data_IF_786594584010
#
_entry.id   IF_786594584010
#
_cell.length_a   1.000
_cell.length_b   1.000
_cell.length_c   1.000
_cell.angle_alpha   90.00
_cell.angle_beta   90.00
_cell.angle_gamma   90.00
#
_symmetry.space_group_name_H-M   'P 1'
#
loop_
_entity.id
_entity.type
_entity.pdbx_description
1 polymer ?
#
# COMPACT_ATOMS: atom_id res chain seq x y z
N UNK A 1 -6.75 -25.63 0.59
CA UNK A 1 -7.75 -24.16 0.57
C UNK A 1 -9.33 -24.50 0.87
N UNK A 2 -9.52 -23.63 1.13
CA UNK A 2 -11.27 -23.29 1.55
C UNK A 2 -11.51 -23.09 0.25
N UNK A 3 -13.14 -23.26 -0.35
CA UNK A 3 -13.46 -22.93 -1.39
C UNK A 3 -13.98 -21.50 -1.97
N UNK A 4 -13.98 -20.53 -0.47
CA UNK A 4 -14.18 -19.16 -0.42
C UNK A 4 -12.50 -18.72 -1.05
N UNK A 5 -11.55 -19.38 -0.70
CA UNK A 5 -10.20 -18.40 -1.29
C UNK A 5 -9.89 -18.99 -2.88
N UNK A 6 -10.46 -19.90 -3.25
CA UNK A 6 -10.22 -20.41 -4.54
C UNK A 6 -11.28 -18.95 -5.72
N UNK A 7 -12.17 -18.69 -5.13
CA UNK A 7 -13.53 -17.70 -5.62
C UNK A 7 -12.70 -16.56 -5.26
N UNK A 8 -11.82 -16.44 -4.37
CA UNK A 8 -11.31 -14.75 -4.44
C UNK A 8 -10.51 -14.71 -5.26
N UNK A 9 -9.58 -15.27 -5.42
CA UNK A 9 -8.37 -15.83 -6.61
C UNK A 9 -8.68 -15.42 -7.89
N UNK A 10 -10.16 -16.41 -8.36
CA UNK A 10 -10.38 -16.35 -9.60
C UNK A 10 -11.01 -14.91 -9.54
N UNK A 11 -11.80 -13.61 -8.62
CA UNK A 11 -12.32 -12.93 -8.94
C UNK A 11 -11.15 -11.92 -9.03
N UNK A 12 -9.99 -11.91 -8.30
CA UNK A 12 -8.90 -10.88 -8.08
C UNK A 12 -8.54 -11.02 -9.04
N UNK A 13 -8.01 -11.85 -9.91
CA UNK A 13 -7.80 -12.04 -11.05
C UNK A 13 -8.83 -11.38 -12.52
N UNK A 14 -9.72 -11.41 -12.32
CA UNK A 14 -10.90 -10.43 -13.14
C UNK A 14 -10.81 -8.94 -12.57
N UNK A 15 -9.94 -9.03 -11.88
CA UNK A 15 -9.62 -7.00 -11.33
C UNK A 15 -8.69 -6.82 -12.25
N UNK A 16 -8.76 -4.97 -12.28
CA UNK A 16 -7.82 -4.54 -12.93
C UNK A 16 -6.07 -4.33 -12.66
N UNK A 17 -6.16 -4.29 -11.03
CA UNK A 17 -4.98 -4.67 -10.61
C UNK A 17 -4.36 -3.67 -10.30
N UNK A 18 -5.11 -1.67 -10.45
CA UNK A 18 -4.56 -0.94 -9.92
C UNK A 18 -4.54 -0.24 -8.82
N UNK A 19 -5.37 -0.98 -7.23
CA UNK A 19 -4.74 -0.77 -6.32
C UNK A 19 -5.22 0.79 -5.57
N UNK A 20 -6.17 1.37 -6.28
CA UNK A 20 -6.75 2.39 -6.53
C UNK A 20 -7.60 3.04 -5.17
N UNK A 21 -8.23 1.92 -4.47
CA UNK A 21 -9.39 1.71 -2.92
C UNK A 21 -10.17 2.58 -3.56
N UNK A 22 -10.27 3.05 -4.65
CA UNK A 22 -11.71 3.28 -4.44
C UNK A 22 -12.96 3.07 -4.52
N UNK A 23 -12.78 1.34 -4.82
CA UNK A 23 -14.40 0.27 -4.28
C UNK A 23 -14.37 0.56 -2.62
N UNK A 24 -13.87 0.89 -2.35
CA UNK A 24 -13.83 1.49 -0.61
C UNK A 24 -13.18 0.24 0.24
N UNK A 25 -12.22 -0.54 -0.40
CA UNK A 25 -11.09 -1.71 0.21
C UNK A 25 -9.87 -1.26 -0.05
N UNK A 26 -8.98 -2.03 0.99
CA UNK A 26 -7.70 -1.04 0.96
C UNK A 26 -7.04 -1.70 -0.25
N UNK A 27 -7.12 -2.64 -0.92
CA UNK A 27 -6.80 -2.80 -2.48
C UNK A 27 -7.48 -3.71 -3.07
N UNK A 28 -7.35 -4.50 -4.47
CA UNK A 28 -7.52 -5.66 -5.03
C UNK A 28 -8.15 -6.71 -4.59
N UNK A 29 -6.93 -7.09 -3.80
CA UNK A 29 -7.40 -8.53 -3.39
C UNK A 29 -8.55 -8.43 -1.84
N UNK A 30 -8.91 -7.39 -1.19
CA UNK A 30 -10.03 -7.32 -0.28
C UNK A 30 -10.64 -7.08 -0.43
N UNK A 31 -10.97 -6.58 -2.00
CA UNK A 31 -12.21 -6.52 -2.55
C UNK A 31 -12.68 -7.63 -3.55
N UNK A 32 -11.77 -8.62 -3.52
CA UNK A 32 -11.87 -9.85 -3.97
C UNK A 32 -12.67 -10.82 -3.29
N UNK A 33 -12.29 -10.23 -1.88
CA UNK A 33 -12.77 -11.52 -0.80
C UNK A 33 -14.10 -11.19 -0.12
N UNK A 34 -14.03 -9.57 -0.35
CA UNK A 34 -15.47 -9.36 -0.33
C UNK A 34 -16.55 -9.50 -0.88
N UNK A 35 -16.37 -9.59 -2.34
CA UNK A 35 -17.35 -10.20 -3.24
C UNK A 35 -17.74 -11.67 -3.16
N UNK A 36 -16.31 -11.98 -2.83
CA UNK A 36 -16.61 -13.48 -2.93
C UNK A 36 -17.61 -14.15 -0.96
N UNK A 37 -17.21 -13.59 -0.32
CA UNK A 37 -17.95 -13.24 1.12
C UNK A 37 -19.62 -12.73 0.61
N UNK A 38 -19.86 -12.27 -0.44
CA UNK A 38 -21.09 -11.44 -0.61
C UNK A 38 -21.47 -9.90 0.56
N UNK A 39 -20.16 -10.13 0.76
CA UNK A 39 -20.47 -8.44 1.58
C UNK A 39 -19.86 -7.05 0.90
N UNK A 40 -19.72 -6.94 -0.20
CA UNK A 40 -19.25 -6.75 -1.45
C UNK A 40 -19.92 -6.47 -3.25
N UNK A 41 -20.59 -5.39 -3.18
CA UNK A 41 -20.99 -5.95 -4.98
C UNK A 41 -20.06 -5.53 -5.90
N UNK A 42 -20.76 -6.02 -7.11
CA UNK A 42 -19.19 -6.41 -8.53
C UNK A 42 -19.28 -5.06 -9.14
N UNK A 43 -20.01 -4.39 -8.81
CA UNK A 43 -20.17 -3.26 -9.63
C UNK A 43 -19.36 -1.67 -8.19
N UNK A 44 -18.18 -2.02 -7.87
CA UNK A 44 -17.52 -0.93 -7.26
C UNK A 44 -16.31 -0.41 -7.31
N UNK A 45 -15.87 -0.94 -8.93
CA UNK A 45 -14.65 -0.62 -9.28
C UNK A 45 -14.59 0.13 -10.52
N UNK A 46 -14.46 1.46 -10.38
CA UNK A 46 -14.45 2.15 -11.39
C UNK A 46 -13.36 2.40 -12.65
N UNK A 47 -11.92 1.77 -12.37
CA UNK A 47 -10.69 1.66 -13.54
C UNK A 47 -11.26 0.50 -14.24
N UNK A 48 -12.17 -0.68 -13.45
CA UNK A 48 -12.34 -1.85 -14.57
C UNK A 48 -13.64 -1.69 -15.06
N UNK A 49 -14.61 -0.61 -14.97
CA UNK A 49 -15.57 -0.27 -15.72
C UNK A 49 -16.65 -1.27 -15.76
N UNK A 50 -17.55 -0.71 -17.17
CA UNK A 50 -18.87 -1.57 -17.50
C UNK A 50 -18.26 -3.13 -17.93
N UNK A 51 -17.08 -3.02 -18.36
CA UNK A 51 -16.25 -4.26 -19.01
C UNK A 51 -15.85 -5.12 -17.64
N UNK A 52 -15.30 -4.62 -16.40
CA UNK A 52 -15.12 -5.90 -15.30
C UNK A 52 -16.28 -5.97 -14.91
N UNK A 53 -17.13 -5.18 -14.56
CA UNK A 53 -18.27 -5.06 -14.12
C UNK A 53 -19.38 -6.74 -14.98
N UNK A 54 -19.03 -7.22 -16.54
CA UNK A 54 -19.45 -7.73 -16.91
C UNK A 54 -18.72 -9.14 -16.61
N UNK A 55 -17.24 -9.38 -17.10
CA UNK A 55 -16.32 -10.35 -16.27
C UNK A 55 -16.65 -11.03 -15.01
N UNK A 56 -17.13 -9.96 -14.20
CA UNK A 56 -17.61 -10.51 -12.85
C UNK A 56 -18.59 -11.23 -12.59
N UNK A 57 -19.66 -10.40 -13.37
CA UNK A 57 -20.87 -10.82 -13.67
C UNK A 57 -21.00 -12.46 -14.14
N UNK A 58 -20.12 -12.48 -15.31
CA UNK A 58 -19.85 -13.91 -15.98
C UNK A 58 -19.10 -14.68 -15.49
N UNK A 59 -18.36 -14.41 -14.47
CA UNK A 59 -17.52 -15.22 -13.71
C UNK A 59 -18.52 -16.15 -12.07
N UNK A 60 -19.55 -15.10 -11.88
CA UNK A 60 -20.43 -15.57 -10.37
C UNK A 60 -21.49 -15.84 -11.23
N UNK A 61 -21.70 -16.07 -12.28
CA UNK A 61 -23.08 -16.25 -12.75
C UNK A 61 -24.47 -14.74 -12.40
N UNK A 62 -24.25 -13.83 -12.05
CA UNK A 62 -24.62 -12.92 -11.73
C UNK A 62 -25.19 -12.24 -13.03
N UNK A 63 -26.36 -11.12 -13.05
CA UNK A 63 -26.83 -10.20 -14.07
C UNK A 63 -25.57 -9.00 -13.96
N UNK A 64 -25.43 -8.29 -14.89
CA UNK A 64 -24.92 -7.58 -15.45
C UNK A 64 -25.49 -6.00 -14.78
N UNK A 65 -24.84 -5.46 -13.61
CA UNK A 65 -25.50 -4.49 -13.02
C UNK A 65 -24.43 -2.81 -13.45
N UNK A 66 -24.99 -1.91 -13.41
CA UNK A 66 -24.35 -0.38 -13.89
C UNK A 66 -23.21 -0.04 -12.72
N UNK A 67 -22.46 0.37 -13.04
CA UNK A 67 -21.22 0.58 -12.03
C UNK A 67 -21.72 2.07 -11.00
N UNK A 68 -21.54 1.32 -9.82
CA UNK A 68 -21.75 1.94 -8.86
C UNK A 68 -21.28 3.77 -8.57
N UNK A 69 -22.18 4.80 -8.81
CA UNK A 69 -21.84 6.27 -9.05
C UNK A 69 -20.85 6.90 -7.64
N UNK A 70 -21.35 6.25 -6.03
CA UNK A 70 -20.51 6.42 -4.97
C UNK A 70 -19.54 6.30 -4.72
N UNK A 71 -18.84 5.16 -6.01
CA UNK A 71 -17.22 4.90 -5.87
C UNK A 71 -16.47 5.34 -6.67
N UNK A 72 -17.57 6.85 -7.67
CA UNK A 72 -16.62 7.06 -9.09
C UNK A 72 -17.06 6.67 -10.29
N UNK A 73 -16.89 7.34 -11.32
CA UNK A 73 -16.92 7.12 -12.68
C UNK A 73 -15.99 6.24 -13.43
N UNK A 74 -16.23 5.85 -14.54
CA UNK A 74 -14.99 5.02 -15.35
C UNK A 74 -14.76 6.40 -16.43
N UNK A 75 -13.19 6.33 -16.94
CA UNK A 75 -12.74 7.47 -17.50
C UNK A 75 -11.35 6.74 -17.87
N UNK A 76 -10.75 7.14 -19.24
CA UNK A 76 -9.90 7.26 -19.38
C UNK A 76 -8.70 7.13 -18.87
N UNK A 77 -7.83 6.07 -18.78
CA UNK A 77 -6.69 5.78 -18.42
C UNK A 77 -5.66 6.87 -17.91
N UNK A 78 -5.70 7.73 -16.95
CA UNK A 78 -4.57 8.60 -16.51
C UNK A 78 -2.77 7.68 -16.12
N UNK A 79 -2.16 9.01 -16.44
CA UNK A 79 -0.68 8.59 -16.07
C UNK A 79 -0.46 9.49 -15.14
N UNK A 80 0.35 9.20 -13.83
CA UNK A 80 0.89 10.84 -13.05
C UNK A 80 2.11 11.06 -13.71
N UNK A 81 2.41 13.14 -14.01
CA UNK A 81 3.61 13.41 -14.02
C UNK A 81 3.58 14.18 -13.19
N UNK A 82 4.77 14.06 -12.76
CA UNK A 82 6.01 14.65 -11.73
C UNK A 82 6.18 16.10 -12.31
N UNK A 83 6.11 17.24 -12.34
CA UNK A 83 6.78 18.61 -12.76
C UNK A 83 8.07 18.65 -11.82
N UNK A 84 9.25 18.23 -12.31
CA UNK A 84 10.35 18.03 -11.73
C UNK A 84 11.03 19.32 -11.25
N UNK A 85 10.74 20.38 -11.49
CA UNK A 85 11.09 21.69 -11.19
C UNK A 85 10.67 22.33 -9.87
N UNK A 86 9.09 21.78 -9.56
CA UNK A 86 8.29 22.15 -8.31
C UNK A 86 8.93 20.86 -7.21
N UNK A 87 9.08 19.68 -7.85
CA UNK A 87 9.56 18.86 -6.61
C UNK A 87 11.00 18.58 -5.60
N UNK A 88 10.46 18.95 -4.23
CA UNK A 88 11.18 18.91 -3.01
C UNK A 88 12.00 17.59 -2.77
N UNK A 89 11.74 16.43 -3.28
CA UNK A 89 12.20 14.96 -2.95
C UNK A 89 11.95 14.66 -1.61
N UNK A 90 10.67 15.24 -1.24
CA UNK A 90 9.69 14.72 0.37
C UNK A 90 9.66 12.89 0.12
N UNK A 91 9.63 12.28 -0.80
CA UNK A 91 9.62 10.53 -1.13
C UNK A 91 7.97 10.49 -0.72
N UNK A 92 7.29 11.15 -0.51
CA UNK A 92 5.71 11.15 -0.01
C UNK A 92 5.28 10.11 -1.51
N UNK A 93 4.94 10.63 -2.59
CA UNK A 93 4.68 10.07 -3.52
C UNK A 93 5.00 8.69 -4.22
N UNK A 94 6.54 8.38 -3.16
CA UNK A 94 7.21 7.46 -3.40
C UNK A 94 5.95 6.03 -2.40
N UNK A 95 5.98 6.53 -1.09
CA UNK A 95 6.02 5.80 -0.42
C UNK A 95 4.12 5.35 -0.72
N UNK A 96 3.17 6.23 -1.61
CA UNK A 96 2.47 6.12 -1.38
C UNK A 96 1.79 5.16 -2.98
N UNK A 97 2.21 5.28 -3.66
CA UNK A 97 2.59 4.42 -4.87
C UNK A 97 2.70 2.92 -4.26
N UNK A 98 1.56 2.05 -5.10
CA UNK A 98 1.37 0.75 -4.69
C UNK A 98 1.78 -0.41 -5.17
N UNK A 99 2.65 0.26 -6.46
CA UNK A 99 3.25 -0.28 -7.14
C UNK A 99 4.94 -0.06 -7.86
N UNK A 100 5.46 0.64 -7.15
CA UNK A 100 6.93 0.92 -7.29
C UNK A 100 6.94 1.57 -8.69
N UNK A 101 6.08 2.22 -9.21
CA UNK A 101 6.09 3.31 -10.65
C UNK A 101 6.59 4.61 -10.28
N UNK A 102 7.10 5.00 -8.95
CA UNK A 102 7.78 6.21 -8.63
C UNK A 102 9.11 6.32 -8.67
N UNK A 103 10.54 6.49 -8.61
CA UNK A 103 11.81 6.50 -8.67
C UNK A 103 12.15 7.99 -8.08
N UNK A 104 13.06 7.83 -7.03
CA UNK A 104 13.81 8.94 -6.95
C UNK A 104 14.23 8.57 -5.57
N UNK A 105 14.84 9.95 -4.96
CA UNK A 105 15.33 10.10 -3.50
C UNK A 105 14.97 10.86 -2.47
N UNK A 106 15.61 11.30 -1.26
CA UNK A 106 14.85 11.94 -0.34
C UNK A 106 16.39 13.36 -0.61
N UNK A 107 15.20 14.48 -1.41
CA UNK A 107 16.17 15.53 -1.26
C UNK A 107 16.26 15.46 -3.00
N UNK A 108 16.14 14.75 -3.50
CA UNK A 108 16.06 14.58 -4.89
C UNK A 108 15.21 14.68 -5.56
N UNK A 109 15.03 14.94 -6.75
CA UNK A 109 13.72 15.19 -7.52
C UNK A 109 12.99 13.85 -7.90
N UNK A 110 11.84 13.50 -8.58
CA UNK A 110 11.05 12.15 -8.33
C UNK A 110 10.65 12.28 -9.89
N UNK A 111 10.18 11.03 -10.50
CA UNK A 111 10.09 10.67 -11.83
C UNK A 111 9.41 9.83 -11.57
N UNK A 112 8.18 9.47 -12.93
CA UNK A 112 7.46 8.76 -12.93
C UNK A 112 7.79 7.80 -13.92
N UNK A 113 7.37 6.59 -13.72
CA UNK A 113 8.16 5.42 -14.94
C UNK A 113 6.57 5.12 -15.73
N UNK A 114 6.33 5.50 -16.55
CA UNK A 114 4.69 5.74 -17.31
C UNK A 114 4.18 4.29 -17.50
N UNK A 115 4.99 3.26 -17.74
CA UNK A 115 4.59 2.14 -18.30
C UNK A 115 4.49 1.58 -17.05
N UNK A 116 4.92 1.73 -15.83
CA UNK A 116 4.46 0.86 -14.51
C UNK A 116 3.32 1.95 -14.26
N UNK A 117 3.16 2.64 -14.16
CA UNK A 117 1.87 3.73 -13.38
C UNK A 117 0.39 3.00 -13.72
N UNK A 118 -0.09 2.63 -12.74
CA UNK A 118 -1.58 2.12 -12.76
C UNK A 118 -2.80 3.35 -12.86
N UNK A 119 -2.64 4.81 -12.96
CA UNK A 119 -3.52 5.30 -12.54
C UNK A 119 -4.40 5.59 -11.43
N UNK A 120 -3.55 5.28 -10.57
CA UNK A 120 -4.68 5.20 -8.83
C UNK A 120 -4.58 6.55 -8.46
N UNK A 121 -4.16 7.34 -8.72
CA UNK A 121 -4.34 8.71 -7.79
C UNK A 121 -3.17 9.15 -6.69
N UNK A 122 -2.90 7.78 -6.05
CA UNK A 122 -2.66 7.96 -4.15
C UNK A 122 -1.44 8.93 -4.47
N UNK A 123 -0.40 9.29 -5.53
CA UNK A 123 0.28 9.72 -5.12
C UNK A 123 0.15 11.56 -4.97
N UNK A 124 -1.33 11.63 -5.75
CA UNK A 124 -1.73 12.98 -5.57
C UNK A 124 -1.34 13.75 -4.46
N UNK A 125 -2.37 13.36 -3.55
CA UNK A 125 -2.92 13.73 -2.43
C UNK A 125 -1.87 13.67 -1.52
N UNK A 126 -0.40 13.01 -1.15
CA UNK A 126 0.67 13.31 -0.27
C UNK A 126 1.38 14.50 -0.72
N UNK A 127 1.18 15.15 -1.49
CA UNK A 127 2.44 15.92 -2.25
C UNK A 127 2.07 17.06 -1.57
N UNK A 128 3.38 17.82 -0.62
CA UNK A 128 2.70 19.07 -0.01
C UNK A 128 3.07 20.08 -0.96
N UNK A 129 3.14 19.87 -2.15
CA UNK A 129 3.71 21.10 -3.12
C UNK A 129 3.32 21.09 -4.40
N UNK A 130 1.83 20.36 -4.62
CA UNK A 130 0.82 19.52 -5.53
C UNK A 130 1.61 19.46 -7.12
N UNK A 131 2.78 19.19 -7.18
CA UNK A 131 3.58 19.03 -8.62
C UNK A 131 3.14 17.44 -8.82
N UNK A 132 2.45 17.24 -8.59
CA UNK A 132 1.66 15.69 -9.48
C UNK A 132 0.41 16.04 -10.41
N UNK A 133 0.64 16.41 -11.65
CA UNK A 133 -1.26 16.30 -12.15
C UNK A 133 -1.41 14.50 -12.83
N UNK A 134 -2.36 14.27 -13.33
CA UNK A 134 -2.85 13.36 -13.49
C UNK A 134 -3.64 13.26 -15.29
N UNK A 135 -2.56 13.10 -16.50
CA UNK A 135 -2.72 13.08 -18.02
C UNK A 135 -3.63 12.21 -18.09
N UNK A 136 -4.11 11.89 -18.91
CA UNK A 136 -5.16 11.02 -19.81
C UNK A 136 -4.05 10.48 -20.76
N UNK A 137 -3.77 9.29 -20.89
CA UNK A 137 -3.16 8.31 -21.88
C UNK A 137 -3.66 7.48 -22.94
N UNK A 138 -4.76 7.56 -22.68
CA UNK A 138 -5.75 6.28 -23.40
C UNK A 138 -6.68 7.22 -23.99
N UNK A 139 -7.03 8.31 -24.52
CA UNK A 139 -8.59 8.77 -25.22
C UNK A 139 -9.20 8.23 -25.61
N UNK A 140 -10.62 8.17 -25.69
CA UNK A 140 -11.66 7.20 -25.99
C UNK A 140 -11.86 5.72 -25.31
N UNK A 141 -10.91 5.46 -24.54
CA UNK A 141 -10.77 3.48 -24.27
C UNK A 141 -10.89 3.77 -22.71
N UNK A 142 -11.54 2.63 -22.29
CA UNK A 142 -11.77 3.04 -20.74
C UNK A 142 -11.53 1.12 -20.34
N UNK A 143 -11.48 1.28 -18.90
CA UNK A 143 -12.00 0.09 -18.37
C UNK A 143 -10.66 -0.70 -18.90
N UNK A 144 -10.54 -1.88 -19.50
CA UNK A 144 -10.29 -3.05 -20.31
C UNK A 144 -9.78 -2.82 -21.99
N UNK A 145 -10.30 -1.92 -21.93
CA UNK A 145 -10.09 -1.65 -23.27
C UNK A 145 -8.53 -0.10 -23.47
N UNK A 146 -8.43 0.03 -22.45
CA UNK A 146 -7.53 1.13 -22.11
C UNK A 146 -6.22 0.30 -21.10
N UNK A 147 -6.50 -1.23 -20.51
CA UNK A 147 -5.52 -1.70 -19.88
C UNK A 147 -5.57 -3.21 -20.04
N UNK A 148 -4.62 -3.91 -20.40
CA UNK A 148 -4.58 -5.31 -20.81
C UNK A 148 -4.49 -6.12 -19.95
N UNK A 149 -5.15 -7.56 -19.72
CA UNK A 149 -4.46 -8.35 -18.72
C UNK A 149 -3.00 -8.52 -18.49
N UNK A 150 -2.26 -8.35 -19.46
CA UNK A 150 -0.83 -8.82 -19.03
C UNK A 150 -0.38 -7.44 -18.44
N UNK A 151 -0.71 -6.27 -18.31
CA UNK A 151 -0.54 -4.93 -17.74
C UNK A 151 -1.25 -5.01 -16.03
N UNK A 152 -2.03 -5.64 -15.79
CA UNK A 152 -3.01 -5.99 -15.06
C UNK A 152 -2.26 -6.54 -13.82
N UNK A 153 -1.79 -7.97 -14.58
CA UNK A 153 -0.80 -9.15 -13.90
C UNK A 153 0.54 -8.44 -13.28
N UNK A 154 0.96 -7.92 -14.20
CA UNK A 154 2.39 -6.93 -14.11
C UNK A 154 1.94 -6.17 -12.64
N UNK A 155 0.86 -5.58 -12.98
CA UNK A 155 0.97 -4.43 -11.82
C UNK A 155 0.73 -5.34 -10.36
N UNK A 156 -0.43 -6.10 -10.54
CA UNK A 156 -0.50 -7.27 -9.10
C UNK A 156 1.07 -8.25 -8.52
N UNK A 157 1.75 -8.00 -9.38
CA UNK A 157 2.72 -9.31 -9.16
C UNK A 157 4.08 -7.79 -8.20
N UNK A 158 3.82 -6.48 -8.90
CA UNK A 158 4.82 -5.52 -8.64
C UNK A 158 4.30 -5.14 -6.88
N UNK A 159 2.73 -5.04 -6.91
CA UNK A 159 2.28 -4.19 -6.10
C UNK A 159 2.32 -5.78 -4.98
N UNK A 160 2.52 -7.13 -4.89
CA UNK A 160 2.59 -8.09 -4.30
C UNK A 160 4.57 -8.37 -3.20
N UNK A 161 5.61 -8.02 -4.56
CA UNK A 161 6.88 -8.09 -4.51
C UNK A 161 6.69 -6.89 -3.55
N UNK A 162 6.09 -5.39 -3.29
CA UNK A 162 5.97 -4.07 -2.80
C UNK A 162 6.08 -4.69 -1.21
N UNK A 163 4.73 -5.24 -1.16
CA UNK A 163 4.00 -5.40 0.10
C UNK A 163 5.19 -6.78 0.91
N UNK A 164 5.75 -7.77 -0.16
CA UNK A 164 6.43 -8.37 1.11
C UNK A 164 7.90 -7.84 1.28
N UNK A 165 8.24 -6.62 0.70
CA UNK A 165 9.39 -6.13 0.51
C UNK A 165 9.19 -5.32 1.62
N UNK A 166 8.67 -4.36 2.27
CA UNK A 166 7.86 -3.66 3.21
C UNK A 166 7.55 -4.48 4.58
N UNK A 167 6.94 -5.48 4.20
CA UNK A 167 7.28 -5.96 5.72
C UNK A 167 8.34 -6.60 6.16
N UNK A 168 9.63 -7.18 5.07
CA UNK A 168 10.25 -7.73 5.50
C UNK A 168 11.49 -6.44 6.00
N UNK A 169 11.51 -5.36 5.16
CA UNK A 169 12.36 -4.13 5.68
C UNK A 169 11.73 -3.86 7.28
N UNK A 170 10.42 -3.44 7.74
CA UNK A 170 10.00 -3.27 8.73
C UNK A 170 10.42 -4.57 9.77
N UNK A 171 10.54 -5.72 9.41
CA UNK A 171 10.84 -6.50 10.44
C UNK A 171 11.99 -6.62 10.61
N UNK A 172 12.87 -6.47 9.85
CA UNK A 172 14.53 -5.53 9.61
C UNK A 172 14.97 -4.79 10.71
N UNK A 173 14.30 -3.33 10.36
CA UNK A 173 14.30 -2.51 10.84
C UNK A 173 14.01 -2.55 12.92
N UNK A 174 12.46 -3.60 13.10
CA UNK A 174 12.16 -3.66 14.23
C UNK A 174 13.10 -4.57 15.15
N UNK A 175 13.89 -5.41 14.48
CA UNK A 175 15.22 -6.38 14.53
C UNK A 175 16.34 -5.51 15.38
N UNK A 176 16.46 -4.70 14.30
CA UNK A 176 17.57 -3.29 14.68
C UNK A 176 17.74 -2.63 15.66
N UNK A 177 16.29 -2.26 15.58
CA UNK A 177 15.96 -1.13 17.29
C UNK A 177 15.86 -2.32 18.34
N UNK A 178 15.16 -3.33 18.37
CA UNK A 178 15.54 -4.17 19.25
C UNK A 178 16.90 -4.61 19.86
N UNK A 179 17.83 -5.09 18.73
CA UNK A 179 19.00 -5.29 18.94
C UNK A 179 19.94 -3.76 19.96
N UNK A 180 19.29 -3.28 19.49
CA UNK A 180 20.24 -1.79 19.82
C UNK A 180 19.36 -1.57 21.32
N UNK A 181 18.19 -1.43 21.49
CA UNK A 181 17.63 -1.64 22.96
C UNK A 181 18.23 -2.06 23.75
N UNK A 182 18.43 -3.36 23.52
CA UNK A 182 19.19 -4.57 24.42
C UNK A 182 20.69 -3.99 24.52
N UNK A 183 21.15 -3.45 23.63
CA UNK A 183 23.00 -3.29 23.72
C UNK A 183 22.63 -2.29 24.95
N UNK A 184 22.04 -1.34 24.51
CA UNK A 184 21.94 -0.21 25.45
C UNK A 184 21.68 -0.56 27.12
N UNK A 185 20.71 -1.57 27.02
CA UNK A 185 20.75 -1.94 28.23
C UNK A 185 21.33 -2.88 29.35
N UNK A 186 22.30 -3.76 28.04
CA UNK A 186 23.35 -4.15 28.72
C UNK A 186 24.72 -3.44 29.27
N UNK A 187 25.04 -2.31 28.29
CA UNK A 187 25.90 -1.20 29.04
C UNK A 187 25.70 -0.18 30.15
N UNK A 188 24.14 -0.03 30.05
CA UNK A 188 23.77 0.44 31.68
C UNK A 188 23.89 -0.49 32.62
N UNK A 189 23.72 -1.54 32.75
CA UNK A 189 23.89 -2.69 33.67
C UNK A 189 25.15 -2.95 33.83
N UNK A 190 26.57 -2.91 33.22
CA UNK A 190 28.21 -2.68 33.79
C UNK A 190 27.96 -1.95 33.84
N UNK A 191 27.64 -0.29 33.92
CA UNK A 191 28.23 0.56 34.35
C UNK A 191 28.09 1.06 36.05
N UNK A 192 29.15 1.18 36.57
CA UNK A 192 29.19 1.06 38.16
C UNK A 192 29.12 2.61 38.79
N UNK A 193 28.07 3.10 39.17
CA UNK A 193 27.65 4.44 39.53
C UNK A 193 28.63 4.95 40.88
N UNK A 194 29.18 5.74 40.85
CA UNK A 194 29.92 6.11 42.50
C UNK A 194 29.30 7.46 42.63
N UNK A 195 28.64 8.13 42.34
CA UNK A 195 27.35 9.02 42.93
C UNK A 195 25.72 8.57 43.25
N UNK A 196 25.09 9.08 44.54
CA UNK A 196 24.08 9.16 44.23
C UNK A 196 22.76 9.64 43.06
N UNK A 197 23.62 10.74 42.31
CA UNK A 197 22.97 11.32 41.58
C UNK A 197 23.22 10.44 39.85
N UNK A 198 24.80 9.53 39.61
CA UNK A 198 24.79 8.97 38.75
C UNK A 198 23.72 7.97 38.52
N UNK A 199 23.71 7.35 40.08
CA UNK A 199 22.92 6.12 40.02
C UNK A 199 21.47 6.42 40.01
N UNK A 200 20.95 7.35 40.66
CA UNK A 200 19.52 8.03 39.65
C UNK A 200 19.23 8.19 38.58
N UNK A 201 20.35 8.57 37.63
CA UNK A 201 20.20 8.72 36.32
C UNK A 201 20.17 7.67 35.54
N UNK A 202 21.34 6.67 35.90
CA UNK A 202 21.15 5.49 35.36
C UNK A 202 19.68 4.38 35.32
N UNK A 203 19.70 4.93 36.67
CA UNK A 203 17.94 4.19 37.33
C UNK A 203 17.02 4.63 35.63
N UNK A 204 16.64 6.22 35.91
CA UNK A 204 16.36 6.99 34.92
C UNK A 204 16.05 6.15 33.42
N UNK A 205 18.02 6.22 32.93
CA UNK A 205 17.95 5.37 31.55
C UNK A 205 17.12 4.04 31.43
N UNK A 206 17.25 3.47 32.54
CA UNK A 206 16.63 2.22 32.19
C UNK A 206 15.55 1.93 32.51
N UNK A 207 14.79 2.78 33.30
CA UNK A 207 13.42 2.75 33.02
C UNK A 207 12.61 3.39 31.57
N UNK A 208 13.57 4.09 31.34
CA UNK A 208 12.77 4.82 29.67
C UNK A 208 13.19 3.49 28.86
N UNK A 209 13.91 3.08 28.96
CA UNK A 209 14.47 1.66 27.83
C UNK A 209 13.59 0.65 27.94
N UNK A 210 13.59 -0.22 29.18
CA UNK A 210 12.57 -1.14 29.63
C UNK A 210 10.78 -0.09 29.13
N UNK A 211 10.65 0.57 29.35
CA UNK A 211 9.05 1.06 28.69
C UNK A 211 9.35 1.15 27.22
N UNK A 212 9.96 1.63 26.68
CA UNK A 212 10.43 1.53 25.43
C UNK A 212 9.91 -0.04 24.54
N UNK A 213 11.00 -1.09 24.94
CA UNK A 213 10.82 -1.97 24.88
C UNK A 213 9.68 -2.99 25.05
N UNK A 214 8.88 -2.79 25.89
CA UNK A 214 7.70 -3.44 26.74
C UNK A 214 6.30 -2.75 25.47
N UNK A 215 7.05 -1.66 24.99
CA UNK A 215 5.58 -1.36 24.06
C UNK A 215 5.72 -1.88 23.08
N UNK A 216 6.90 -2.10 22.46
CA UNK A 216 7.13 -2.52 21.15
C UNK A 216 6.85 -4.27 21.29
N UNK A 217 7.13 -4.62 22.63
CA UNK A 217 6.35 -5.90 22.45
C UNK A 217 5.26 -5.86 22.43
N UNK A 218 4.41 -5.45 23.12
CA UNK A 218 2.78 -5.03 22.93
C UNK A 218 2.11 -4.95 21.85
N UNK A 219 2.43 -4.03 21.10
CA UNK A 219 2.97 -3.52 19.42
C UNK A 219 2.92 -5.16 18.70
N UNK A 220 3.72 -5.49 18.62
CA UNK A 220 4.26 -7.24 17.98
C UNK A 220 3.10 -8.18 18.25
N UNK A 221 2.62 -8.19 19.55
CA UNK A 221 1.76 -9.21 19.95
C UNK A 221 0.64 -8.65 19.33
N UNK A 222 -0.10 -7.65 19.57
CA UNK A 222 -1.44 -6.57 19.06
C UNK A 222 -1.49 -7.04 17.14
N UNK A 223 -0.08 -6.69 16.90
CA UNK A 223 -0.01 -7.02 15.25
C UNK A 223 -0.32 -8.76 14.78
N UNK A 224 0.31 -9.27 15.78
CA UNK A 224 0.18 -10.71 15.25
C UNK A 224 -1.26 -11.48 15.87
N UNK A 225 -2.20 -10.99 16.99
CA UNK A 225 -3.49 -11.50 17.09
C UNK A 225 -4.47 -10.78 15.66
N UNK A 226 -4.25 -9.92 15.26
CA UNK A 226 -4.92 -8.89 14.11
C UNK A 226 -4.86 -9.44 12.75
N UNK A 227 -4.09 -10.93 12.43
CA UNK A 227 -3.54 -11.52 11.75
C UNK A 227 -4.70 -12.81 11.53
#
# INVERSE_FOLDING_TARGET
MSNHTALADRIEDALPQTQCTKCGYAGCRPYAEAIASGEAGINQCPPGGAQGIARLANLLGKPVIPLNPTHGVERARPVAVIDEAACIGCTLCIQACPVDAIVGAAKQMHTVVAELCTGCDLCVAPCPVDCIAMVEVTPGRTGWEAWSQEQADAARARHDFRSARLQREKEENDARLAAKAAAKMAALQSETPVTPEEQAEKERKRAIIAAAMERARLKKEEAERNK
#
